data_IF_194615371094
#
_entry.id   IF_194615371094
#
_cell.length_a   1.000
_cell.length_b   1.000
_cell.length_c   1.000
_cell.angle_alpha   90.00
_cell.angle_beta   90.00
_cell.angle_gamma   90.00
#
_symmetry.space_group_name_H-M   'P 1'
#
loop_
_entity.id
_entity.type
_entity.pdbx_description
1 polymer ?
#
# COMPACT_ATOMS: atom_id res chain seq x y z
N UNK A 1 22.84 8.95 10.13
CA UNK A 1 23.06 7.49 9.38
C UNK A 1 22.89 7.69 7.77
N UNK A 2 24.08 7.34 7.08
CA UNK A 2 23.79 7.11 5.49
C UNK A 2 23.07 5.79 5.58
N UNK A 3 22.14 5.21 5.25
CA UNK A 3 21.51 4.23 4.68
C UNK A 3 22.67 3.67 3.45
N UNK A 4 23.36 2.93 3.25
CA UNK A 4 24.47 2.09 2.07
C UNK A 4 22.92 2.28 1.05
N UNK A 5 23.56 2.71 -0.31
CA UNK A 5 22.88 2.70 -1.58
C UNK A 5 22.83 1.26 -1.94
N UNK A 6 22.09 0.34 -1.39
CA UNK A 6 21.39 -0.95 -1.60
C UNK A 6 19.82 -0.68 -2.21
N UNK A 7 19.52 0.48 -2.06
CA UNK A 7 18.32 1.20 -3.15
C UNK A 7 18.35 1.03 -4.28
N UNK A 8 18.21 -0.11 -4.71
CA UNK A 8 17.08 -0.74 -6.15
C UNK A 8 17.45 -0.07 -7.09
N UNK A 9 18.40 -0.60 -8.15
CA UNK A 9 17.30 -0.29 -9.40
C UNK A 9 16.38 -0.16 -9.40
N UNK A 10 15.85 1.53 -9.78
CA UNK A 10 14.06 2.00 -10.15
C UNK A 10 13.51 0.84 -10.95
N UNK A 11 12.61 -0.08 -10.71
CA UNK A 11 11.85 -0.48 -11.45
C UNK A 11 11.37 0.54 -12.43
N UNK A 12 11.71 -0.25 -13.95
CA UNK A 12 11.27 0.64 -15.19
C UNK A 12 10.06 0.51 -15.06
N UNK A 13 8.86 1.67 -15.08
CA UNK A 13 7.38 2.27 -15.76
C UNK A 13 7.08 1.48 -16.31
N UNK A 14 7.60 0.90 -17.47
CA UNK A 14 7.39 -0.23 -18.32
C UNK A 14 7.56 -1.26 -18.23
N UNK A 15 8.64 -1.95 -17.40
CA UNK A 15 8.32 -2.92 -17.21
C UNK A 15 7.37 -3.23 -15.96
N UNK A 16 7.04 -2.36 -14.70
CA UNK A 16 6.18 -2.77 -13.71
C UNK A 16 4.68 -2.79 -14.52
N UNK A 17 4.57 -2.17 -15.80
CA UNK A 17 3.44 -2.05 -15.98
C UNK A 17 2.91 -3.18 -17.02
N UNK A 18 3.85 -3.84 -17.64
CA UNK A 18 3.80 -5.05 -18.34
C UNK A 18 4.14 -6.66 -17.07
N UNK A 19 4.53 -6.40 -16.03
CA UNK A 19 4.41 -7.05 -14.87
C UNK A 19 3.28 -7.24 -14.16
N UNK A 20 2.48 -6.37 -14.74
CA UNK A 20 1.20 -6.50 -13.29
C UNK A 20 0.25 -6.75 -14.75
N UNK A 21 0.08 -6.40 -15.90
CA UNK A 21 -0.95 -6.93 -16.38
C UNK A 21 -0.69 -8.54 -17.09
N UNK A 22 0.82 -8.76 -17.44
CA UNK A 22 0.56 -10.17 -17.55
C UNK A 22 0.61 -11.01 -15.85
N UNK A 23 0.67 -10.68 -14.57
CA UNK A 23 0.65 -11.18 -13.78
C UNK A 23 2.03 -11.81 -13.51
N UNK A 24 3.01 -11.42 -13.59
CA UNK A 24 4.40 -11.66 -13.37
C UNK A 24 4.79 -11.48 -12.22
N UNK A 25 5.11 -12.05 -11.13
CA UNK A 25 5.16 -12.31 -9.61
C UNK A 25 6.78 -11.99 -9.93
N UNK A 26 7.35 -10.23 -9.58
CA UNK A 26 8.46 -10.15 -9.09
C UNK A 26 8.95 -10.28 -7.71
N UNK A 27 8.88 -11.24 -7.11
CA UNK A 27 9.59 -11.30 -5.81
C UNK A 27 11.24 -10.51 -6.11
N UNK A 28 11.39 -9.52 -5.18
CA UNK A 28 12.46 -8.84 -4.53
C UNK A 28 13.15 -9.42 -3.39
N UNK A 29 14.10 -10.04 -3.15
CA UNK A 29 14.10 -10.45 -1.65
C UNK A 29 15.56 -9.64 -1.98
N UNK A 30 16.03 -9.01 -0.81
CA UNK A 30 17.43 -8.10 -0.56
C UNK A 30 18.45 -8.91 -1.20
N UNK A 31 19.18 -8.15 -2.41
CA UNK A 31 20.53 -9.05 -2.81
C UNK A 31 21.49 -9.22 -2.05
N UNK A 32 21.83 -10.28 -1.63
CA UNK A 32 23.77 -10.11 -0.94
C UNK A 32 24.48 -9.07 -1.52
N UNK A 33 25.09 -8.42 -0.60
CA UNK A 33 26.22 -7.11 -0.76
C UNK A 33 26.27 -7.10 -1.90
N UNK A 34 27.13 -8.34 -2.23
CA UNK A 34 28.06 -8.72 -3.29
C UNK A 34 27.41 -9.13 -4.62
N UNK A 35 26.19 -8.69 -5.01
CA UNK A 35 25.86 -8.14 -6.43
C UNK A 35 25.65 -9.82 -6.83
N UNK A 36 25.54 -10.93 -5.77
CA UNK A 36 24.69 -11.62 -6.34
C UNK A 36 23.34 -12.30 -6.64
N UNK A 37 22.87 -13.62 -7.47
CA UNK A 37 21.58 -13.67 -7.26
C UNK A 37 20.75 -14.16 -5.68
N UNK A 38 19.52 -13.00 -6.87
CA UNK A 38 18.41 -13.73 -5.67
C UNK A 38 18.77 -14.47 -4.62
N UNK A 39 18.31 -13.86 -3.23
CA UNK A 39 18.54 -15.07 -2.24
C UNK A 39 16.73 -15.46 -2.90
N UNK A 40 17.40 -17.02 -2.83
CA UNK A 40 15.44 -17.23 -2.08
C UNK A 40 14.89 -17.16 -0.96
N UNK A 41 13.78 -17.18 -0.51
CA UNK A 41 13.13 -16.98 0.24
C UNK A 41 13.11 -18.04 1.39
N UNK A 42 13.83 -19.00 0.94
CA UNK A 42 13.89 -20.26 1.63
C UNK A 42 15.19 -19.77 2.43
N UNK A 43 16.41 -19.07 1.81
CA UNK A 43 17.93 -19.17 1.71
C UNK A 43 17.59 -17.76 2.90
N UNK A 44 16.82 -16.92 3.16
CA UNK A 44 16.91 -16.01 4.33
C UNK A 44 16.37 -16.22 5.37
N UNK A 45 15.11 -17.31 4.85
CA UNK A 45 14.64 -17.64 6.25
C UNK A 45 15.21 -18.73 6.89
N UNK A 46 15.87 -19.30 6.08
CA UNK A 46 17.30 -20.60 6.92
C UNK A 46 18.36 -19.66 7.55
N UNK A 47 18.46 -18.59 6.76
CA UNK A 47 19.75 -17.98 6.78
C UNK A 47 18.91 -17.21 8.82
N UNK A 48 18.32 -16.69 8.80
CA UNK A 48 16.99 -16.11 10.06
C UNK A 48 17.17 -17.45 11.41
N UNK A 49 16.98 -18.43 10.63
CA UNK A 49 16.93 -19.76 11.51
C UNK A 49 18.01 -20.07 11.59
N UNK A 50 19.16 -20.25 11.03
CA UNK A 50 20.25 -20.41 11.36
C UNK A 50 21.04 -19.50 12.61
N UNK A 51 20.45 -18.09 12.57
CA UNK A 51 21.30 -16.94 13.20
C UNK A 51 20.22 -17.17 14.91
N UNK A 52 19.23 -17.75 14.91
CA UNK A 52 18.61 -18.24 16.06
C UNK A 52 19.18 -19.30 16.44
N UNK A 53 19.65 -20.37 16.18
CA UNK A 53 20.46 -21.50 16.18
C UNK A 53 21.67 -21.04 16.97
N UNK A 54 22.74 -20.02 16.49
CA UNK A 54 23.77 -19.42 17.24
C UNK A 54 23.45 -18.83 18.10
N UNK A 55 21.92 -17.99 18.67
CA UNK A 55 21.38 -17.12 19.20
C UNK A 55 20.55 -17.99 20.09
N UNK A 56 20.93 -19.31 20.71
CA UNK A 56 20.50 -20.21 21.17
C UNK A 56 20.56 -19.46 22.55
N UNK A 57 19.48 -19.22 23.00
CA UNK A 57 18.71 -18.56 24.50
C UNK A 57 18.27 -20.44 24.76
N UNK A 58 18.68 -20.92 25.17
CA UNK A 58 18.05 -22.39 26.07
C UNK A 58 17.04 -22.20 26.37
N UNK A 59 15.96 -22.19 26.27
CA UNK A 59 14.89 -22.18 27.42
C UNK A 59 14.62 -21.63 28.31
N UNK A 60 15.59 -22.36 29.19
CA UNK A 60 16.35 -22.03 30.57
C UNK A 60 16.59 -20.45 30.46
N UNK A 61 17.14 -20.12 29.56
CA UNK A 61 18.08 -18.91 29.39
C UNK A 61 17.18 -17.78 29.48
N UNK A 62 15.91 -17.98 28.41
CA UNK A 62 14.59 -17.15 28.30
C UNK A 62 14.13 -17.09 29.68
N UNK A 63 13.78 -17.91 30.27
CA UNK A 63 13.13 -18.06 31.25
C UNK A 63 13.63 -17.19 32.51
N UNK A 64 15.40 -17.60 32.45
CA UNK A 64 16.04 -16.92 33.29
C UNK A 64 16.48 -15.14 32.86
N UNK A 65 16.60 -14.99 31.65
CA UNK A 65 16.43 -13.78 31.20
C UNK A 65 15.52 -12.72 32.15
N UNK A 66 16.08 -11.55 32.66
CA UNK A 66 15.30 -10.70 33.28
C UNK A 66 14.18 -10.10 33.11
N UNK A 67 13.39 -10.54 32.41
CA UNK A 67 11.74 -10.97 32.02
C UNK A 67 11.94 -11.09 30.86
N UNK A 68 11.23 -12.78 30.66
CA UNK A 68 10.84 -13.07 29.03
C UNK A 68 9.69 -12.94 28.29
N UNK A 69 8.50 -11.95 29.43
CA UNK A 69 7.68 -11.53 28.66
C UNK A 69 7.80 -9.74 28.22
N UNK A 70 8.70 -9.35 28.40
CA UNK A 70 9.51 -8.30 27.82
C UNK A 70 9.84 -8.43 26.43
N UNK A 71 10.77 -9.31 26.35
CA UNK A 71 11.01 -9.64 24.97
C UNK A 71 10.38 -10.00 24.16
N UNK A 72 9.27 -11.00 24.43
CA UNK A 72 8.46 -11.55 23.43
C UNK A 72 7.17 -10.13 23.01
N UNK A 73 7.06 -9.46 23.94
CA UNK A 73 6.33 -7.97 24.16
C UNK A 73 6.86 -6.95 23.45
N UNK A 74 8.38 -6.69 22.90
CA UNK A 74 9.23 -6.35 21.82
C UNK A 74 9.11 -6.86 20.79
N UNK A 75 9.14 -8.12 20.62
CA UNK A 75 9.00 -9.22 19.37
C UNK A 75 7.64 -9.03 18.45
N UNK A 76 6.35 -8.73 19.68
CA UNK A 76 5.01 -8.50 19.30
C UNK A 76 4.69 -6.49 19.19
N UNK A 77 5.53 -6.08 19.61
CA UNK A 77 5.67 -4.55 19.09
C UNK A 77 6.07 -4.39 18.08
N UNK A 78 7.52 -5.20 17.47
CA UNK A 78 8.24 -5.23 16.26
C UNK A 78 6.79 -5.54 15.04
N UNK A 79 6.08 -6.43 15.30
CA UNK A 79 5.22 -6.88 14.69
C UNK A 79 4.29 -5.90 14.47
N UNK A 80 3.89 -5.56 15.21
CA UNK A 80 2.51 -4.43 15.38
C UNK A 80 3.41 -3.24 14.17
N UNK A 81 4.24 -2.79 14.70
CA UNK A 81 5.08 -1.78 14.06
C UNK A 81 5.00 -1.88 12.42
N UNK A 82 5.51 -2.61 12.14
CA UNK A 82 5.42 -3.21 10.47
C UNK A 82 4.31 -3.45 9.86
N UNK A 83 3.31 -4.18 10.35
CA UNK A 83 1.31 -4.45 10.01
C UNK A 83 1.15 -2.99 10.11
N UNK A 84 1.30 -1.98 10.97
CA UNK A 84 0.90 -0.11 10.92
C UNK A 84 1.41 0.08 9.89
N UNK A 85 2.90 0.13 9.41
CA UNK A 85 3.11 0.37 8.47
C UNK A 85 2.58 -0.14 6.63
N UNK A 86 2.15 -1.19 6.96
CA UNK A 86 1.94 -1.81 5.49
C UNK A 86 0.20 -1.23 5.58
N UNK A 87 -0.48 -1.05 6.85
CA UNK A 87 -1.61 -0.87 6.67
C UNK A 87 -2.15 1.09 6.59
N UNK A 88 -1.13 1.51 6.74
CA UNK A 88 -0.99 2.94 6.62
C UNK A 88 -0.85 3.13 5.09
N UNK A 89 0.43 2.52 4.25
CA UNK A 89 0.74 2.81 3.01
C UNK A 89 -0.49 2.69 2.08
N UNK A 90 -1.43 1.47 2.56
CA UNK A 90 -2.26 0.57 1.60
C UNK A 90 -3.72 1.68 2.02
N UNK A 91 -3.83 2.44 2.59
CA UNK A 91 -4.74 3.84 3.15
C UNK A 91 -4.41 4.59 2.09
N UNK A 92 -3.19 5.13 2.15
CA UNK A 92 -2.89 5.80 1.69
C UNK A 92 -2.84 5.95 0.31
N UNK A 93 -2.66 4.78 -0.47
CA UNK A 93 -2.66 4.13 -1.79
C UNK A 93 -4.44 4.40 -1.74
N UNK A 94 -5.23 3.94 -1.33
CA UNK A 94 -6.59 4.20 -1.24
C UNK A 94 -7.18 5.55 -1.56
N UNK A 95 -6.72 6.59 -0.71
CA UNK A 95 -7.22 7.12 -0.20
C UNK A 95 -6.75 8.48 -2.35
N UNK A 96 -5.38 8.01 -2.29
CA UNK A 96 -5.24 8.57 -4.00
C UNK A 96 -5.90 7.76 -4.83
N UNK A 97 -6.19 6.80 -4.71
CA UNK A 97 -7.30 6.17 -6.07
C UNK A 97 -8.42 6.88 -6.00
N UNK A 98 -9.42 6.84 -5.01
CA UNK A 98 -10.29 7.71 -4.53
C UNK A 98 -9.92 9.20 -5.75
N UNK A 99 -9.27 9.65 -5.07
CA UNK A 99 -8.86 11.20 -5.59
C UNK A 99 -9.50 11.30 -6.96
N UNK A 100 -8.18 10.06 -7.75
CA UNK A 100 -8.27 10.28 -9.37
C UNK A 100 -9.12 9.63 -9.74
N UNK A 101 -10.10 8.62 -9.34
CA UNK A 101 -11.74 8.35 -9.46
C UNK A 101 -13.00 9.67 -9.47
N UNK A 102 -12.26 10.47 -8.69
CA UNK A 102 -13.57 11.71 -8.73
C UNK A 102 -12.96 12.82 -9.16
N UNK A 103 -11.84 13.21 -9.64
CA UNK A 103 -11.16 13.94 -10.55
C UNK A 103 -11.99 13.44 -12.38
N UNK A 104 -11.44 12.00 -12.50
CA UNK A 104 -12.27 10.90 -13.80
C UNK A 104 -13.45 11.62 -14.12
N UNK A 105 -14.23 11.33 -13.00
CA UNK A 105 -15.94 11.49 -13.23
C UNK A 105 -15.88 12.81 -13.05
N UNK A 106 -15.26 13.77 -13.23
CA UNK A 106 -15.66 15.25 -12.64
C UNK A 106 -15.60 16.03 -14.58
N UNK A 107 -13.68 15.48 -14.98
CA UNK A 107 -13.83 15.36 -16.18
C UNK A 107 -14.50 14.76 -17.16
N UNK A 108 -15.05 14.02 -16.74
CA UNK A 108 -15.70 12.84 -18.20
C UNK A 108 -17.04 13.66 -18.24
N UNK A 109 -17.65 14.41 -17.56
CA UNK A 109 -19.02 15.13 -17.31
C UNK A 109 -18.54 16.13 -18.18
N UNK A 110 -17.56 16.94 -17.97
CA UNK A 110 -16.88 18.55 -18.42
C UNK A 110 -16.93 17.96 -20.18
N UNK A 111 -16.19 16.76 -20.31
CA UNK A 111 -15.83 16.11 -21.72
C UNK A 111 -17.23 15.94 -22.53
N UNK A 112 -17.91 15.09 -21.69
CA UNK A 112 -19.00 14.91 -22.36
C UNK A 112 -19.96 16.14 -22.73
N UNK A 113 -19.88 17.64 -22.56
CA UNK A 113 -20.23 18.67 -22.81
C UNK A 113 -20.13 19.03 -24.01
N UNK A 114 -18.20 18.46 -24.26
CA UNK A 114 -17.25 19.28 -25.20
C UNK A 114 -17.51 18.29 -26.32
N UNK A 115 -18.39 16.94 -26.10
CA UNK A 115 -18.69 16.04 -27.32
C UNK A 115 -19.77 16.51 -27.72
N UNK A 116 -20.72 17.33 -27.08
CA UNK A 116 -21.86 17.79 -27.99
C UNK A 116 -21.47 19.07 -28.60
N UNK A 117 -20.96 19.79 -27.74
CA UNK A 117 -20.51 20.61 -28.55
C UNK A 117 -19.43 20.56 -30.44
N UNK A 118 -19.26 19.75 -29.73
CA UNK A 118 -18.12 19.45 -31.01
C UNK A 118 -17.56 17.67 -31.83
N UNK A 119 -18.83 17.58 -32.14
CA UNK A 119 -19.43 15.70 -32.77
C UNK A 119 -18.35 15.43 -33.91
N UNK A 120 -17.51 14.78 -33.60
CA UNK A 120 -16.86 14.18 -34.72
C UNK A 120 -17.18 13.89 -35.63
N UNK A 121 -18.14 13.64 -36.07
CA UNK A 121 -19.26 12.86 -37.47
C UNK A 121 -19.82 14.58 -37.98
N UNK A 122 -20.28 15.19 -37.35
CA UNK A 122 -20.66 16.68 -38.09
C UNK A 122 -19.33 17.11 -39.28
N UNK A 123 -19.84 16.72 -40.64
CA UNK A 123 -19.00 17.65 -41.47
C UNK A 123 -18.83 18.97 -41.84
N UNK A 124 -19.35 19.53 -41.05
CA UNK A 124 -19.42 21.02 -40.91
C UNK A 124 -17.85 21.52 -40.97
N UNK A 125 -17.95 22.66 -41.76
CA UNK A 125 -16.81 23.36 -42.42
C UNK A 125 -16.25 24.11 -41.40
N UNK A 126 -17.20 24.58 -40.87
CA UNK A 126 -16.77 26.11 -39.71
C UNK A 126 -15.58 24.95 -39.01
N UNK A 127 -15.66 23.69 -38.87
CA UNK A 127 -14.59 23.82 -37.92
C UNK A 127 -13.30 23.22 -38.28
N UNK A 128 -12.94 23.36 -39.69
CA UNK A 128 -11.70 22.30 -40.82
C UNK A 128 -10.53 23.55 -40.16
N UNK A 129 -10.60 24.78 -39.32
CA UNK A 129 -9.34 25.68 -38.83
C UNK A 129 -9.10 24.79 -37.46
N UNK A 130 -10.45 24.38 -36.87
CA UNK A 130 -10.24 24.05 -35.43
C UNK A 130 -9.84 22.40 -35.28
N UNK A 131 -9.92 21.66 -36.14
CA UNK A 131 -10.25 20.29 -36.14
C UNK A 131 -8.71 19.71 -35.60
N UNK A 132 -7.67 19.90 -35.80
CA UNK A 132 -6.71 19.40 -35.23
C UNK A 132 -6.65 19.93 -33.54
N UNK A 133 -7.52 21.14 -33.37
CA UNK A 133 -7.82 21.15 -32.04
C UNK A 133 -8.11 20.18 -31.00
N UNK A 134 -9.55 20.15 -31.14
CA UNK A 134 -9.98 19.33 -31.20
C UNK A 134 -9.72 17.80 -31.04
N UNK A 135 -9.28 17.36 -32.20
CA UNK A 135 -8.76 15.60 -32.23
C UNK A 135 -7.49 15.89 -31.09
N UNK A 136 -6.89 17.03 -30.91
CA UNK A 136 -5.79 17.09 -29.53
C UNK A 136 -6.11 16.62 -29.09
N UNK A 137 -7.36 17.20 -27.95
CA UNK A 137 -8.64 17.81 -26.95
C UNK A 137 -8.84 16.01 -26.81
N UNK A 138 -9.39 15.44 -27.73
CA UNK A 138 -9.81 14.05 -27.82
C UNK A 138 -8.63 12.90 -27.45
N UNK A 139 -7.35 13.21 -28.04
CA UNK A 139 -6.39 12.50 -27.89
C UNK A 139 -5.50 12.45 -26.23
N UNK A 140 -6.04 13.99 -26.06
CA UNK A 140 -5.19 13.96 -24.50
C UNK A 140 -5.94 13.47 -23.35
N UNK A 141 -7.58 13.50 -23.86
CA UNK A 141 -8.25 12.57 -22.67
C UNK A 141 -8.24 10.93 -22.89
N UNK A 142 -8.34 10.51 -24.17
CA UNK A 142 -8.23 9.54 -24.29
C UNK A 142 -6.92 8.80 -23.61
N UNK A 143 -5.40 9.61 -24.11
CA UNK A 143 -4.07 9.01 -23.19
C UNK A 143 -4.17 9.35 -21.80
N UNK A 144 -5.03 10.50 -21.20
CA UNK A 144 -5.53 10.29 -19.75
C UNK A 144 -6.21 9.56 -19.26
N UNK A 145 -7.30 9.36 -20.17
CA UNK A 145 -7.94 7.28 -19.62
C UNK A 145 -7.23 5.93 -19.15
N UNK A 146 -6.38 6.37 -20.31
CA UNK A 146 -5.31 4.95 -20.51
C UNK A 146 -4.68 4.81 -19.34
N UNK A 147 -3.65 6.03 -19.12
CA UNK A 147 -2.50 6.28 -17.95
C UNK A 147 -3.22 5.92 -16.83
N UNK A 148 -4.90 6.73 -16.70
CA UNK A 148 -5.12 6.65 -15.23
C UNK A 148 -5.63 4.91 -14.98
N UNK A 149 -5.94 5.02 -15.99
CA UNK A 149 -6.36 2.92 -15.80
C UNK A 149 -5.30 2.00 -15.99
N UNK A 150 -3.96 2.47 -16.44
CA UNK A 150 -3.08 1.05 -16.25
C UNK A 150 -2.14 1.93 -14.88
N UNK A 151 -2.28 2.96 -14.15
CA UNK A 151 -1.80 3.68 -13.07
C UNK A 151 -2.63 3.12 -12.18
N UNK A 152 -3.88 2.87 -11.87
CA UNK A 152 -4.49 1.83 -11.44
C UNK A 152 -4.75 0.93 -10.88
N UNK A 153 -4.27 0.02 -12.15
CA UNK A 153 -3.83 -1.52 -12.57
C UNK A 153 -2.40 -2.04 -11.63
N UNK A 154 -1.51 -0.86 -11.75
CA UNK A 154 -0.29 -1.22 -11.40
C UNK A 154 -0.64 -0.97 -9.63
N UNK A 155 -1.15 -0.23 -9.03
CA UNK A 155 -1.52 0.25 -7.82
C UNK A 155 -2.11 -0.90 -7.19
N UNK A 156 -3.46 -1.67 -7.79
CA UNK A 156 -4.32 -2.54 -7.16
C UNK A 156 -3.11 -3.60 -7.15
N UNK A 157 -2.23 -4.09 -8.42
CA UNK A 157 -1.50 -5.19 -8.50
C UNK A 157 -0.51 -4.81 -7.28
N UNK A 158 -0.27 -3.98 -6.66
CA UNK A 158 0.76 -3.51 -5.70
C UNK A 158 -0.05 -3.92 -4.09
N UNK A 159 -1.03 -3.44 -3.93
CA UNK A 159 -1.83 -3.59 -2.72
C UNK A 159 -2.35 -5.41 -2.99
N UNK A 160 -2.26 -5.91 -4.05
CA UNK A 160 -3.07 -7.37 -4.08
C UNK A 160 -1.99 -8.54 -3.86
N UNK A 161 -0.65 -7.76 -3.99
CA UNK A 161 0.27 -8.88 -3.22
C UNK A 161 0.36 -9.95 -2.17
N UNK A 162 0.40 -11.37 -2.67
CA UNK A 162 0.17 -12.11 -1.64
C UNK A 162 1.66 -12.44 -1.17
N UNK A 163 1.34 -13.21 0.31
CA UNK A 163 2.52 -13.76 0.83
C UNK A 163 3.47 -15.00 0.04
N UNK A 164 4.60 -14.56 -0.74
CA UNK A 164 5.21 -15.38 -0.78
C UNK A 164 5.89 -16.30 -0.31
N UNK A 165 5.29 -17.75 0.10
CA UNK A 165 5.68 -18.71 1.21
C UNK A 165 6.13 -19.57 -0.16
N UNK A 166 7.82 -20.16 0.69
CA UNK A 166 8.54 -21.19 0.13
C UNK A 166 7.45 -22.21 0.28
N UNK A 167 7.13 -22.73 -1.05
CA UNK A 167 5.91 -23.93 -1.32
C UNK A 167 6.41 -25.18 -1.17
N UNK A 168 6.66 -25.86 0.26
CA UNK A 168 6.99 -26.88 0.46
C UNK A 168 6.23 -27.79 0.61
N UNK A 169 6.09 -28.71 -1.07
CA UNK A 169 4.76 -29.29 -1.15
C UNK A 169 4.68 -30.48 0.02
N UNK A 170 5.68 -30.65 0.99
CA UNK A 170 5.65 -31.79 1.85
C UNK A 170 5.24 -31.34 3.40
N UNK A 171 5.14 -30.17 3.02
CA UNK A 171 4.76 -29.48 4.93
C UNK A 171 3.72 -29.90 5.51
N UNK A 172 2.72 -31.19 5.16
CA UNK A 172 1.45 -31.74 5.44
C UNK A 172 1.84 -33.34 6.22
N UNK A 173 3.06 -33.85 6.18
CA UNK A 173 3.51 -35.21 6.91
C UNK A 173 4.49 -34.43 7.30
N UNK A 174 5.04 -32.92 8.04
CA UNK A 174 5.70 -32.70 8.83
C UNK A 174 5.18 -32.67 10.33
N UNK A 175 5.65 -33.61 11.41
CA UNK A 175 5.15 -33.28 12.97
C UNK A 175 5.37 -31.83 13.46
N UNK A 176 5.99 -31.03 13.00
CA UNK A 176 6.67 -29.58 13.79
C UNK A 176 5.73 -28.55 13.37
N UNK A 177 4.87 -27.93 13.96
CA UNK A 177 4.24 -26.41 13.70
C UNK A 177 5.33 -25.68 13.21
N UNK A 178 5.00 -25.21 12.00
CA UNK A 178 5.58 -24.10 11.24
C UNK A 178 5.20 -23.24 11.47
N UNK A 179 4.30 -21.69 12.44
CA UNK A 179 3.96 -21.12 12.41
C UNK A 179 2.79 -20.74 12.96
N UNK A 180 2.58 -20.49 14.95
CA UNK A 180 1.54 -20.33 15.83
C UNK A 180 0.71 -19.11 15.21
N UNK A 181 1.36 -18.22 14.24
CA UNK A 181 0.91 -17.06 14.29
C UNK A 181 -0.07 -16.34 12.78
N UNK A 182 0.98 -17.46 11.60
CA UNK A 182 0.53 -16.88 10.28
C UNK A 182 -0.83 -18.12 10.16
N UNK A 183 -1.95 -17.45 9.23
CA UNK A 183 -3.13 -18.18 9.08
C UNK A 183 -2.84 -19.52 7.93
N UNK A 184 -2.02 -19.13 7.07
CA UNK A 184 -1.75 -20.26 6.31
C UNK A 184 -1.08 -21.49 6.59
N UNK A 185 0.08 -21.29 7.88
CA UNK A 185 0.86 -22.00 8.35
C UNK A 185 -0.04 -22.91 9.19
N UNK A 186 -0.38 -22.15 10.48
CA UNK A 186 -1.98 -22.54 11.38
C UNK A 186 -2.72 -23.67 10.48
N UNK A 187 -3.42 -23.57 9.14
CA UNK A 187 -4.57 -24.15 8.75
C UNK A 187 -3.20 -25.29 7.89
N UNK A 188 -2.31 -25.56 7.31
CA UNK A 188 -1.07 -26.68 7.24
C UNK A 188 -1.18 -27.73 8.47
N UNK A 189 -0.93 -27.13 9.77
CA UNK A 189 -0.63 -27.92 10.75
C UNK A 189 -1.87 -28.57 11.28
N UNK A 190 -1.06 -29.90 11.35
CA UNK A 190 -2.33 -30.76 12.19
C UNK A 190 -2.87 -30.36 13.59
N UNK A 191 -4.04 -30.31 13.66
CA UNK A 191 -4.71 -29.81 15.06
C UNK A 191 -4.41 -30.80 16.00
N UNK A 192 -3.78 -31.54 15.98
CA UNK A 192 -3.37 -32.18 16.92
C UNK A 192 -2.29 -31.93 17.65
N UNK A 193 -0.72 -31.92 16.83
CA UNK A 193 0.19 -30.98 16.64
C UNK A 193 0.31 -29.70 17.49
N UNK A 194 -0.82 -28.66 16.75
CA UNK A 194 -0.89 -27.16 17.01
C UNK A 194 -1.28 -27.28 18.61
N UNK A 195 -2.43 -28.61 19.02
CA UNK A 195 -2.91 -28.74 20.66
C UNK A 195 -1.49 -29.20 21.47
N UNK A 196 -1.21 -29.98 20.96
CA UNK A 196 0.12 -30.32 21.81
C UNK A 196 1.24 -29.50 22.08
N UNK A 197 1.67 -28.46 21.15
CA UNK A 197 2.09 -26.98 21.23
C UNK A 197 2.18 -26.39 22.14
N UNK A 198 0.72 -26.17 22.63
CA UNK A 198 0.34 -25.85 23.78
C UNK A 198 0.26 -26.12 25.11
N UNK A 199 -0.13 -27.53 24.90
CA UNK A 199 -0.31 -28.78 26.45
C UNK A 199 1.18 -28.74 26.81
N UNK A 200 2.46 -28.68 26.09
CA UNK A 200 3.94 -29.08 26.42
C UNK A 200 4.14 -27.51 27.00
N UNK A 201 5.65 -27.77 26.70
CA UNK A 201 6.76 -26.99 27.65
C UNK A 201 6.35 -25.43 27.11
N UNK A 202 6.29 -24.81 28.75
CA UNK A 202 5.91 -23.21 28.86
C UNK A 202 7.21 -22.81 27.64
N UNK A 203 8.61 -22.81 28.28
CA UNK A 203 9.70 -22.18 27.42
C UNK A 203 9.75 -22.74 26.06
N UNK A 204 9.51 -23.88 25.58
CA UNK A 204 9.72 -24.14 24.52
C UNK A 204 8.47 -23.09 23.35
N UNK A 205 7.41 -23.10 24.26
CA UNK A 205 6.09 -22.35 23.40
C UNK A 205 6.62 -20.78 23.46
N UNK A 206 7.12 -20.59 24.70
CA UNK A 206 7.71 -19.33 24.25
C UNK A 206 8.59 -18.95 23.15
N UNK A 207 9.73 -19.66 23.47
CA UNK A 207 10.89 -19.53 22.13
C UNK A 207 10.29 -19.41 21.04
N UNK A 208 9.41 -20.48 20.78
CA UNK A 208 8.50 -20.46 19.37
C UNK A 208 7.39 -19.36 18.92
N UNK A 209 7.14 -19.10 19.98
CA UNK A 209 6.18 -17.58 19.99
C UNK A 209 7.09 -16.28 19.32
N UNK A 210 8.38 -16.43 20.07
CA UNK A 210 9.68 -15.17 19.85
C UNK A 210 9.90 -15.54 18.51
N UNK A 211 10.85 -16.28 17.98
CA UNK A 211 11.02 -17.25 16.91
C UNK A 211 10.05 -16.44 15.60
N UNK A 212 8.88 -16.89 15.95
CA UNK A 212 7.85 -16.64 15.16
C UNK A 212 7.12 -15.06 14.97
N UNK A 213 7.70 -14.41 16.26
CA UNK A 213 6.90 -12.73 15.88
C UNK A 213 8.20 -11.80 15.67
N UNK A 214 9.17 -12.22 15.52
CA UNK A 214 10.40 -11.78 14.74
C UNK A 214 10.49 -12.34 13.11
N UNK A 215 10.15 -13.49 12.97
CA UNK A 215 10.16 -13.78 11.82
C UNK A 215 9.05 -13.01 10.78
N UNK A 216 8.14 -13.07 11.33
CA UNK A 216 6.85 -12.42 10.73
C UNK A 216 6.87 -11.09 10.76
N UNK A 217 7.79 -10.68 11.87
CA UNK A 217 7.93 -9.01 11.50
C UNK A 217 8.95 -8.64 10.57
N UNK A 218 9.81 -9.37 10.33
CA UNK A 218 10.88 -9.46 9.07
C UNK A 218 10.17 -9.73 7.93
N UNK A 219 9.32 -10.65 7.56
CA UNK A 219 8.52 -10.87 6.12
C UNK A 219 7.51 -10.23 5.98
N UNK A 220 6.55 -9.37 6.74
CA UNK A 220 5.81 -8.25 7.02
C UNK A 220 6.62 -7.18 6.36
N UNK A 221 8.01 -6.83 6.82
CA UNK A 221 8.61 -5.65 6.62
C UNK A 221 9.51 -6.02 4.86
N UNK A 222 9.97 -7.02 4.40
CA UNK A 222 10.25 -7.49 2.86
C UNK A 222 8.79 -7.21 2.46
N UNK A 223 8.01 -7.51 2.78
CA UNK A 223 6.86 -6.99 1.70
C UNK A 223 6.22 -6.12 1.46
N UNK A 224 6.25 -5.05 2.81
CA UNK A 224 6.29 -3.86 2.50
C UNK A 224 6.95 -2.87 1.45
N UNK A 225 8.67 -3.73 1.57
CA UNK A 225 9.35 -2.69 0.78
C UNK A 225 9.22 -3.26 -0.55
N UNK A 226 8.84 -4.66 -0.94
CA UNK A 226 8.34 -4.85 -2.31
C UNK A 226 7.12 -3.97 -2.84
N UNK A 227 6.20 -3.84 -2.07
CA UNK A 227 4.92 -2.96 -2.09
C UNK A 227 5.06 -1.66 -2.80
N UNK A 228 5.97 -0.61 -1.81
CA UNK A 228 6.62 0.68 -1.54
C UNK A 228 7.03 0.71 -3.42
N UNK A 229 7.84 -0.55 -3.74
CA UNK A 229 8.66 -0.65 -4.71
C UNK A 229 7.70 -0.68 -6.38
N UNK A 230 6.51 -1.14 -6.01
CA UNK A 230 5.25 -0.93 -6.96
C UNK A 230 4.80 0.14 -7.03
N UNK A 231 4.38 0.53 -5.83
CA UNK A 231 3.89 2.25 -5.31
C UNK A 231 4.43 3.04 -6.12
N UNK A 232 5.61 3.20 -6.21
CA UNK A 232 6.12 4.45 -6.90
C UNK A 232 6.01 4.86 -8.30
N UNK A 233 6.05 3.67 -9.07
CA UNK A 233 5.97 3.74 -10.43
C UNK A 233 4.50 3.57 -10.84
N UNK A 234 3.82 3.06 -9.69
CA UNK A 234 2.02 3.39 -10.33
C UNK A 234 1.51 4.85 -10.01
N UNK A 235 2.21 5.66 -8.45
CA UNK A 235 2.22 6.91 -8.29
C UNK A 235 2.83 7.82 -9.37
N UNK A 236 3.84 7.31 -9.94
CA UNK A 236 4.38 8.42 -10.82
C UNK A 236 3.85 8.12 -12.47
N UNK A 237 2.95 7.27 -12.48
CA UNK A 237 2.47 6.93 -13.98
C UNK A 237 0.90 7.40 -13.46
N UNK A 238 -0.04 7.72 -12.11
CA UNK A 238 -0.80 8.72 -11.95
C UNK A 238 -0.82 9.90 -12.16
N UNK A 239 0.90 10.37 -11.46
CA UNK A 239 1.07 11.59 -11.46
C UNK A 239 1.45 12.34 -12.89
N UNK A 240 1.95 11.43 -14.05
CA UNK A 240 1.45 12.03 -15.54
C UNK A 240 0.20 12.12 -15.65
N UNK A 241 -0.95 11.10 -15.35
CA UNK A 241 -1.93 11.25 -15.84
C UNK A 241 -2.58 12.43 -15.54
N UNK A 242 -2.29 12.99 -14.42
CA UNK A 242 -2.57 14.51 -13.46
C UNK A 242 -1.70 15.86 -14.74
N UNK A 243 -0.78 15.32 -14.93
CA UNK A 243 -0.17 16.11 -15.73
C UNK A 243 -1.19 16.64 -16.98
N UNK A 244 -1.65 15.34 -17.62
CA UNK A 244 -1.92 15.21 -18.82
C UNK A 244 -3.51 15.77 -18.85
N UNK A 245 -3.79 15.65 -17.68
CA UNK A 245 -5.34 15.99 -17.04
C UNK A 245 -5.02 17.91 -16.99
N UNK A 246 -4.22 18.13 -16.33
CA UNK A 246 -3.97 19.55 -16.85
C UNK A 246 -3.81 20.55 -18.04
N UNK A 247 -2.94 19.47 -19.24
CA UNK A 247 -2.80 19.76 -20.04
C UNK A 247 -4.21 19.96 -21.00
N UNK A 248 -5.07 18.79 -20.70
CA UNK A 248 -6.38 18.83 -21.43
C UNK A 248 -7.38 19.86 -20.63
N UNK A 249 -7.32 20.43 -19.39
CA UNK A 249 -8.36 21.49 -19.15
C UNK A 249 -7.27 22.65 -19.93
N UNK A 250 -6.07 22.75 -19.94
CA UNK A 250 -5.71 24.20 -21.04
C UNK A 250 -6.30 23.49 -21.98
N UNK A 251 -6.45 22.65 -22.73
CA UNK A 251 -6.76 22.37 -24.31
C UNK A 251 -8.79 22.15 -23.76
N UNK A 252 -9.15 22.43 -23.21
CA UNK A 252 -10.41 22.51 -23.23
C UNK A 252 -10.87 24.32 -23.49
N UNK A 253 -9.90 25.08 -22.63
CA UNK A 253 -10.36 26.16 -22.41
C UNK A 253 -9.87 26.95 -23.84
N UNK A 254 -8.91 26.86 -24.29
CA UNK A 254 -8.49 27.54 -25.84
C UNK A 254 -9.37 27.00 -26.93
N UNK A 255 -10.25 25.60 -26.53
CA UNK A 255 -11.60 25.79 -27.56
C UNK A 255 -12.87 26.54 -27.60
N UNK A 256 -12.83 26.66 -26.53
CA UNK A 256 -13.49 27.56 -25.98
C UNK A 256 -13.76 28.77 -26.50
N UNK A 257 -12.16 29.76 -26.39
CA UNK A 257 -11.78 30.52 -26.88
C UNK A 257 -11.56 31.05 -27.99
N UNK A 258 -10.88 29.82 -28.73
CA UNK A 258 -10.49 30.31 -30.17
C UNK A 258 -11.94 30.03 -30.98
N UNK A 259 -12.35 28.82 -30.70
CA UNK A 259 -13.60 28.06 -31.50
C UNK A 259 -15.07 28.77 -30.93
N UNK A 260 -15.73 29.81 -31.54
CA UNK A 260 -16.75 30.51 -31.04
C UNK A 260 -18.28 29.11 -31.07
N UNK A 261 -18.49 29.05 -29.97
CA UNK A 261 -19.95 27.68 -30.10
C UNK A 261 -20.41 28.04 -30.86
N UNK A 262 -20.98 26.88 -31.80
CA UNK A 262 -21.90 26.82 -33.19
C UNK A 262 -23.12 27.68 -32.27
N UNK A 263 -23.99 28.54 -32.95
CA UNK A 263 -24.73 28.37 -32.34
C UNK A 263 -25.68 27.53 -32.09
N UNK A 264 -26.21 27.20 -31.06
CA UNK A 264 -27.54 26.52 -30.88
C UNK A 264 -28.95 26.21 -31.52
N UNK A 265 -28.76 25.47 -32.65
CA UNK A 265 -30.02 26.04 -33.20
C UNK A 265 -30.98 25.71 -32.54
N UNK A 266 -32.12 26.77 -32.55
CA UNK A 266 -33.10 26.68 -31.49
C UNK A 266 -33.37 25.85 -31.62
N UNK A 267 -33.61 24.49 -30.79
CA UNK A 267 -35.03 23.61 -30.64
C UNK A 267 -36.53 24.57 -30.86
N UNK A 268 -37.17 25.66 -31.62
CA UNK A 268 -37.91 26.32 -31.65
C UNK A 268 -38.46 25.59 -32.98
N UNK A 269 -39.83 24.75 -32.81
CA UNK A 269 -41.07 24.69 -32.84
C UNK A 269 -41.54 23.11 -34.33
N UNK A 270 -41.24 22.45 -33.34
CA UNK A 270 -41.83 20.79 -33.58
C UNK A 270 -42.87 20.70 -32.26
N UNK A 271 -43.98 20.43 -32.64
CA UNK A 271 -45.03 20.04 -31.68
C UNK A 271 -46.01 21.08 -30.57
N UNK A 272 -46.69 22.51 -31.71
CA UNK A 272 -47.70 22.45 -31.19
C UNK A 272 -49.06 22.02 -31.88
N UNK A 273 -49.01 20.27 -31.94
CA UNK A 273 -50.52 19.87 -32.60
C UNK A 273 -50.71 18.95 -31.75
N UNK A 274 -52.00 19.48 -31.05
CA UNK A 274 -52.78 18.84 -30.26
C UNK A 274 -53.90 17.76 -31.07
N UNK A 275 -53.54 16.66 -30.13
CA UNK A 275 -54.41 15.82 -30.39
C UNK A 275 -54.64 14.69 -29.21
N UNK A 276 -55.92 14.95 -28.37
CA UNK A 276 -56.03 14.74 -26.79
C UNK A 276 -56.36 12.66 -27.14
N UNK A 277 -56.61 12.30 -25.99
CA UNK A 277 -56.60 10.85 -25.47
C UNK A 277 -56.07 9.89 -25.57
N UNK A 278 -55.87 9.25 -24.18
CA UNK A 278 -57.18 9.36 -22.88
C UNK A 278 -56.08 9.03 -21.75
N UNK A 279 -56.49 8.88 -20.42
CA UNK A 279 -56.03 8.69 -19.14
C UNK A 279 -56.51 7.18 -18.77
N UNK A 280 -55.71 6.66 -17.45
CA UNK A 280 -54.97 5.97 -17.00
C UNK A 280 -55.04 4.37 -16.82
N UNK A 281 -54.33 3.70 -16.96
CA UNK A 281 -54.11 2.31 -16.45
C UNK A 281 -53.06 2.34 -15.48
N UNK A 282 -53.44 1.74 -14.40
CA UNK A 282 -52.65 1.65 -13.20
C UNK A 282 -51.75 0.58 -12.69
N UNK A 283 -50.41 0.51 -12.18
CA UNK A 283 -49.31 -0.15 -11.44
C UNK A 283 -48.81 -1.50 -12.00
N UNK A 284 -47.80 -2.07 -11.68
CA UNK A 284 -47.62 -2.22 -10.26
C UNK A 284 -45.88 -1.80 -10.28
N UNK A 285 -46.20 -1.17 -9.21
CA UNK A 285 -44.27 -1.00 -8.73
C UNK A 285 -43.57 -2.40 -8.73
N UNK A 286 -42.47 -1.89 -9.16
CA UNK A 286 -41.08 -3.02 -8.91
C UNK A 286 -40.05 -2.67 -9.59
N UNK A 287 -39.10 -1.99 -9.11
CA UNK A 287 -37.37 -2.33 -8.85
C UNK A 287 -36.90 -0.88 -8.68
N UNK A 288 -36.20 -1.65 -7.43
CA UNK A 288 -34.82 -1.04 -7.06
C UNK A 288 -34.50 0.65 -7.46
N UNK A 289 -34.78 0.79 -6.05
CA UNK A 289 -33.94 1.85 -5.59
C UNK A 289 -32.39 1.33 -5.75
N UNK A 290 -31.76 1.96 -6.69
CA UNK A 290 -30.06 2.19 -6.29
C UNK A 290 -29.72 2.59 -5.03
N UNK A 291 -29.92 2.19 -3.75
CA UNK A 291 -28.98 3.09 -2.62
C UNK A 291 -27.41 3.34 -3.43
N UNK A 292 -27.27 4.33 -3.30
CA UNK A 292 -26.13 5.12 -2.82
C UNK A 292 -25.47 5.02 -1.83
N UNK A 293 -24.54 3.91 -2.06
CA UNK A 293 -23.94 3.55 -1.07
C UNK A 293 -23.11 4.75 -0.60
N UNK A 294 -23.35 5.44 -0.26
CA UNK A 294 -22.85 6.40 0.81
C UNK A 294 -21.70 5.61 2.26
N UNK A 295 -20.66 5.67 1.36
CA UNK A 295 -19.12 5.21 1.79
C UNK A 295 -19.34 6.29 3.57
N UNK A 296 -19.86 6.19 4.51
CA UNK A 296 -19.77 6.82 5.98
C UNK A 296 -18.35 6.38 6.01
N UNK A 297 -17.49 6.97 5.46
CA UNK A 297 -16.45 6.66 6.01
C UNK A 297 -16.29 6.79 7.73
N UNK A 298 -15.90 5.68 8.65
CA UNK A 298 -16.06 5.94 9.99
C UNK A 298 -14.89 7.19 10.54
N UNK A 299 -15.36 8.64 10.59
CA UNK A 299 -14.92 9.85 11.35
C UNK A 299 -14.89 9.45 12.80
N UNK A 300 -14.22 8.23 13.16
CA UNK A 300 -13.97 8.46 14.67
C UNK A 300 -12.72 7.17 14.41
N UNK A 301 -11.78 7.68 15.23
CA UNK A 301 -10.22 7.39 15.74
C UNK A 301 -9.20 7.75 14.57
N UNK A 302 -8.95 9.08 14.40
CA UNK A 302 -7.79 9.80 14.78
C UNK A 302 -7.57 11.21 15.52
N UNK A 303 -7.66 11.01 16.36
CA UNK A 303 -7.64 12.01 17.72
C UNK A 303 -7.38 11.42 18.99
N UNK A 304 -6.64 10.50 19.66
CA UNK A 304 -5.67 9.16 20.51
C UNK A 304 -4.65 8.56 19.68
N UNK A 305 -3.84 9.54 19.33
CA UNK A 305 -2.07 8.63 19.18
C UNK A 305 -1.30 10.15 19.12
N UNK A 306 -0.99 10.96 19.61
CA UNK A 306 -0.13 11.29 19.93
C UNK A 306 -0.18 11.81 21.15
N UNK A 307 -0.33 11.22 22.29
CA UNK A 307 0.15 11.13 23.37
C UNK A 307 1.71 10.68 23.95
N UNK A 308 2.94 11.54 23.25
CA UNK A 308 4.20 11.20 23.32
C UNK A 308 4.32 11.40 24.72
N UNK A 309 4.43 10.46 25.32
CA UNK A 309 5.59 10.23 26.42
C UNK A 309 6.75 11.56 26.82
N UNK A 310 6.64 12.20 27.11
CA UNK A 310 7.29 13.48 28.07
C UNK A 310 8.19 12.44 28.58
N UNK A 311 9.58 11.61 28.19
CA UNK A 311 10.31 10.97 29.43
C UNK A 311 11.09 12.29 30.27
N UNK A 312 11.26 12.13 31.33
CA UNK A 312 11.93 13.39 32.16
C UNK A 312 13.42 13.82 32.16
N UNK A 313 13.64 14.46 31.75
CA UNK A 313 15.07 14.81 31.16
C UNK A 313 15.36 14.72 33.03
N UNK A 314 16.54 13.94 33.79
CA UNK A 314 16.84 13.92 34.43
C UNK A 314 18.48 15.04 34.46
N UNK A 315 18.25 16.17 35.22
CA UNK A 315 19.35 17.24 34.64
C UNK A 315 20.40 16.61 36.47
N UNK A 316 21.22 16.71 36.39
CA UNK A 316 21.96 16.50 37.28
C UNK A 316 23.27 17.59 37.21
N UNK A 317 22.51 18.54 38.24
CA UNK A 317 23.12 19.63 39.05
C UNK A 317 24.12 19.46 39.89
N UNK A 318 25.50 20.13 39.58
CA UNK A 318 26.77 19.88 40.35
C UNK A 318 26.57 20.37 41.86
N UNK A 319 27.63 20.20 42.67
CA UNK A 319 28.64 20.40 43.05
C UNK A 319 28.61 21.08 44.29
N UNK A 320 27.95 20.28 45.44
CA UNK A 320 28.32 20.60 46.71
C UNK A 320 30.04 20.47 47.47
N UNK A 321 30.62 21.59 47.81
CA UNK A 321 32.37 21.44 48.54
C UNK A 321 31.90 21.11 49.73
N UNK A 322 32.98 20.00 50.25
CA UNK A 322 33.47 20.27 51.57
C UNK A 322 34.57 19.25 51.81
N UNK A 323 35.95 20.18 51.96
CA UNK A 323 37.19 19.50 52.88
C UNK A 323 36.98 18.15 53.23
N UNK A 324 38.70 17.93 52.98
CA UNK A 324 39.88 16.98 53.68
C UNK A 324 40.03 16.07 54.25
N UNK A 325 40.38 15.27 55.19
CA UNK A 325 42.00 15.44 54.69
C UNK A 325 42.74 13.75 54.48
N UNK A 326 43.79 13.14 53.50
CA UNK A 326 45.02 12.81 53.97
C UNK A 326 45.41 11.64 55.60
N UNK A 327 45.25 10.39 55.21
CA UNK A 327 46.94 10.06 55.27
C UNK A 327 47.73 9.22 54.15
N UNK A 328 48.87 9.73 54.15
CA UNK A 328 49.82 8.61 53.83
C UNK A 328 50.07 7.04 53.98
N UNK A 329 50.27 6.11 52.90
CA UNK A 329 51.60 5.44 53.54
C UNK A 329 51.66 5.02 52.50
N UNK A 330 53.01 5.49 52.53
CA UNK A 330 54.56 4.13 51.20
C UNK A 330 54.27 3.14 51.40
N UNK A 331 55.09 1.66 50.52
CA UNK A 331 55.28 0.72 50.47
C UNK A 331 55.06 0.07 49.39
N UNK A 332 55.55 -0.62 48.60
CA UNK A 332 57.25 -1.10 48.80
C UNK A 332 57.08 -1.65 46.90
N UNK A 333 58.48 -1.19 46.49
CA UNK A 333 58.31 -2.10 45.22
C UNK A 333 59.37 -3.61 45.62
N UNK A 334 58.86 -4.47 45.28
CA UNK A 334 59.52 -5.98 44.75
C UNK A 334 58.82 -6.86 43.57
#
# INVERSE_FOLDING_TARGET
>A
MNLPAIIQSPIDVVRALFGSMFGVDVAYYPRKADGGANLSPEDMLKGIQDSFGGFAFSPDELIKSADPKLLLDRAKDSLDEARKQTEYQDAKAGRLLTIVAFLTAAIATVFGKFIDFYPLHSGQASVRDAAPWVMITYGLFGLYLLLVAAGALVTFHAMSTRFVWPGGKDQADKPEVGSVLFFKQVIRTRPESWGELFAGDRGELLRTYYKNYVTEAYLISAKVADKLRYLDPGQRLLLWSIRILLGLFCSLIMTFVIVAPPPKANAETVGSGVAATSPPQALPDSCASISTATLQLPEKQIAESQTVTKSPQRTKTGAGSTSNPTPKNSVEKN
#
